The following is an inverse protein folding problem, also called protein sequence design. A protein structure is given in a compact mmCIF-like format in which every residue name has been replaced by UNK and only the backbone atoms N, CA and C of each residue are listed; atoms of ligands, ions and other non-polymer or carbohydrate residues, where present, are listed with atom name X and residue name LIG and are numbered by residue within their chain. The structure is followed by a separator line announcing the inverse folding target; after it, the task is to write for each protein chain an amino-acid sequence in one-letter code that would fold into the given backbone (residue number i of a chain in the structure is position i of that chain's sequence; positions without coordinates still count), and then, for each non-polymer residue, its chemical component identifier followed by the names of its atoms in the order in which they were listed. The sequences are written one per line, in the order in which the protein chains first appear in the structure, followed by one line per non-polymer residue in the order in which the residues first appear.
data_IF_699224922494
#
_entry.id   IF_699224922494
#
_cell.length_a   1.000
_cell.length_b   1.000
_cell.length_c   1.000
_cell.angle_alpha   90.00
_cell.angle_beta   90.00
_cell.angle_gamma   90.00
#
_symmetry.space_group_name_H-M   'P 1'
#
loop_
_entity.id
_entity.type
_entity.pdbx_description
1 polymer ?
#
# COMPACT_ATOMS: atom_id res chain seq x y z
N UNK A 1 -1.81 4.45 14.64
CA UNK A 1 -2.13 4.57 12.80
C UNK A 1 -1.73 3.30 12.33
N UNK A 2 -0.69 2.90 12.64
CA UNK A 2 0.11 1.75 11.34
C UNK A 2 -0.03 1.91 10.10
N UNK A 3 -0.71 1.10 9.57
CA UNK A 3 -0.42 1.03 7.95
C UNK A 3 -1.86 2.27 7.55
N UNK A 4 -2.53 2.84 8.34
CA UNK A 4 -3.23 3.59 7.81
C UNK A 4 -2.80 4.81 8.16
N UNK A 5 -1.48 5.19 8.34
CA UNK A 5 -0.88 6.51 8.50
C UNK A 5 -0.62 6.37 7.16
N UNK A 6 0.35 5.03 6.10
CA UNK A 6 0.06 5.51 4.68
C UNK A 6 -0.79 4.89 3.81
N UNK A 7 -1.62 4.63 4.39
CA UNK A 7 -3.03 4.63 3.52
C UNK A 7 -3.61 5.99 3.13
N UNK A 8 -3.84 6.72 3.93
CA UNK A 8 -4.55 7.97 4.01
C UNK A 8 -3.97 8.80 3.16
N UNK A 9 -2.82 8.54 2.73
CA UNK A 9 -1.91 9.31 1.92
C UNK A 9 -2.59 8.96 0.28
N UNK A 10 -2.64 7.81 0.10
CA UNK A 10 -3.01 7.43 -1.33
C UNK A 10 -4.30 8.39 -1.62
N UNK A 11 -4.20 8.63 -2.79
CA UNK A 11 -5.13 9.52 -3.58
C UNK A 11 -6.44 8.81 -3.55
N UNK A 12 -7.62 9.47 -3.18
CA UNK A 12 -8.99 8.79 -3.09
C UNK A 12 -8.92 7.65 -1.52
N UNK A 13 -8.33 7.43 -0.88
CA UNK A 13 -8.13 7.11 0.53
C UNK A 13 -8.23 7.70 1.37
N UNK A 14 -8.57 9.33 1.31
CA UNK A 14 -8.19 10.30 2.35
C UNK A 14 -9.41 10.32 3.62
N UNK A 15 -10.61 9.51 2.97
CA UNK A 15 -11.08 9.31 4.44
C UNK A 15 -10.79 8.66 5.55
N UNK A 16 -9.61 7.75 5.66
CA UNK A 16 -9.01 7.18 6.45
C UNK A 16 -8.54 8.03 7.33
N UNK A 17 -8.07 9.28 7.49
CA UNK A 17 -8.03 10.63 8.37
C UNK A 17 -9.07 10.47 9.23
N UNK A 18 -10.17 10.44 8.99
CA UNK A 18 -12.00 10.22 9.55
C UNK A 18 -11.70 9.07 10.26
N UNK A 19 -11.08 7.87 10.41
CA UNK A 19 -10.80 6.86 10.71
C UNK A 19 -10.04 7.04 12.41
N UNK A 20 -8.78 7.54 11.52
CA UNK A 20 -7.67 7.71 12.62
C UNK A 20 -8.56 8.91 13.72
N UNK A 21 -8.86 9.75 13.61
CA UNK A 21 -9.59 10.99 14.11
C UNK A 21 -10.81 10.37 15.33
N UNK A 22 -11.45 9.47 14.22
CA UNK A 22 -12.49 8.84 15.04
C UNK A 22 -12.31 7.75 16.57
N UNK A 23 -11.37 6.78 16.16
CA UNK A 23 -10.59 5.79 17.09
C UNK A 23 -9.79 6.57 18.16
N UNK A 24 -8.48 7.44 17.91
CA UNK A 24 -8.54 8.41 18.68
C UNK A 24 -8.92 8.94 19.87
N UNK A 25 -10.59 9.61 19.56
CA UNK A 25 -11.34 10.22 20.33
C UNK A 25 -12.23 9.20 21.46
N UNK A 26 -12.44 8.27 20.60
CA UNK A 26 -12.97 6.76 21.27
C UNK A 26 -12.12 6.38 22.28
N UNK A 27 -11.08 6.06 22.10
CA UNK A 27 -9.82 5.51 22.84
C UNK A 27 -9.89 6.83 24.11
N UNK A 28 -9.73 8.01 23.94
CA UNK A 28 -9.59 8.64 24.75
C UNK A 28 -10.87 8.99 25.62
N UNK A 29 -12.25 9.05 25.08
CA UNK A 29 -13.70 9.05 25.95
C UNK A 29 -13.92 7.67 26.86
N UNK A 30 -12.60 6.99 26.67
CA UNK A 30 -13.17 5.28 26.93
C UNK A 30 -11.91 5.16 28.45
N UNK A 31 -11.05 6.34 28.93
CA UNK A 31 -9.68 6.36 29.38
C UNK A 31 -8.82 5.08 29.17
N UNK A 32 -8.69 4.99 27.57
CA UNK A 32 -7.54 3.64 27.27
C UNK A 32 -5.96 4.47 27.55
N UNK A 33 -5.52 3.91 28.32
CA UNK A 33 -3.56 4.94 28.19
C UNK A 33 -3.12 4.19 26.92
N UNK A 34 -2.86 5.40 26.19
CA UNK A 34 -2.57 5.48 24.78
C UNK A 34 -1.28 5.74 25.07
N UNK A 35 0.46 5.05 24.90
CA UNK A 35 1.67 5.47 25.09
C UNK A 35 2.32 5.65 23.19
N UNK A 36 2.12 6.14 22.86
CA UNK A 36 2.53 6.81 21.40
C UNK A 36 4.15 6.88 21.70
N UNK A 37 5.07 6.56 20.51
CA UNK A 37 6.55 7.00 20.51
C UNK A 37 7.22 5.81 21.56
N UNK A 38 6.48 4.70 21.95
CA UNK A 38 6.52 3.96 22.69
C UNK A 38 7.33 2.58 22.07
N UNK A 39 8.35 1.69 22.13
CA UNK A 39 8.54 0.13 22.30
C UNK A 39 8.12 -0.42 22.83
N UNK A 40 6.93 -1.41 23.02
CA UNK A 40 6.68 -2.36 23.59
C UNK A 40 7.54 -3.05 23.87
N UNK A 41 8.24 -3.43 24.73
CA UNK A 41 9.56 -4.70 25.49
C UNK A 41 8.74 -5.61 26.08
N UNK A 42 9.02 -6.84 25.95
CA UNK A 42 8.30 -8.07 26.49
C UNK A 42 8.33 -7.82 28.56
N UNK A 43 9.82 -7.55 28.54
CA UNK A 43 9.81 -7.45 30.15
C UNK A 43 8.42 -6.32 30.55
N UNK A 44 7.88 -5.35 30.20
CA UNK A 44 7.12 -4.16 30.17
C UNK A 44 5.77 -5.39 30.46
N UNK A 45 5.47 -5.71 29.12
CA UNK A 45 4.35 -6.92 29.33
C UNK A 45 3.67 -7.73 29.75
N UNK A 46 4.74 -8.54 30.84
CA UNK A 46 4.39 -9.47 31.19
C UNK A 46 3.89 -9.32 32.50
N UNK A 47 3.66 -7.91 32.78
CA UNK A 47 2.64 -7.67 34.08
C UNK A 47 1.25 -7.58 34.10
N UNK A 48 0.63 -7.73 32.48
CA UNK A 48 -1.14 -7.65 32.51
C UNK A 48 -0.89 -9.53 31.82
N UNK A 49 -2.39 -9.74 32.47
CA UNK A 49 -3.46 -10.52 32.46
C UNK A 49 -3.18 -10.80 30.86
N UNK A 50 -3.06 -10.30 29.76
CA UNK A 50 -3.58 -10.95 28.63
C UNK A 50 -2.85 -9.74 27.64
N UNK A 51 -2.35 -10.09 26.39
CA UNK A 51 -1.50 -9.33 25.58
C UNK A 51 -2.04 -9.66 24.31
N UNK A 52 -2.58 -8.72 23.85
CA UNK A 52 -3.02 -8.38 21.96
C UNK A 52 -2.22 -8.40 21.29
N UNK A 53 -1.48 -8.79 20.50
CA UNK A 53 -0.21 -8.46 19.38
C UNK A 53 -1.36 -7.92 18.32
N UNK A 54 -1.36 -6.73 17.80
CA UNK A 54 -1.85 -5.91 16.88
C UNK A 54 -0.88 -5.25 15.90
N UNK A 55 0.58 -6.05 16.11
CA UNK A 55 1.85 -5.12 15.64
C UNK A 55 1.90 -5.19 13.68
N UNK A 56 1.03 -5.61 13.68
CA UNK A 56 1.03 -5.86 11.59
C UNK A 56 2.32 -6.83 11.20
N UNK A 57 2.18 -5.79 10.39
CA UNK A 57 3.44 -6.91 9.02
C UNK A 57 4.66 -5.57 9.26
N UNK A 58 5.46 -6.79 8.58
CA UNK A 58 6.79 -5.65 7.82
C UNK A 58 6.98 -6.35 6.03
N UNK A 59 7.60 -5.19 5.59
CA UNK A 59 7.92 -5.80 4.34
C UNK A 59 8.89 -6.58 4.14
N UNK A 60 8.37 -7.64 3.07
CA UNK A 60 9.51 -8.74 2.81
C UNK A 60 10.53 -8.12 1.56
N UNK A 61 11.74 -8.80 2.34
CA UNK A 61 12.65 -8.68 1.43
C UNK A 61 12.65 -10.07 0.52
N UNK A 62 12.72 -9.48 -1.20
CA UNK A 62 13.01 -10.55 -2.12
C UNK A 62 14.27 -10.32 -2.73
N UNK A 63 14.55 -11.83 -3.07
CA UNK A 63 15.68 -12.31 -3.08
C UNK A 63 16.01 -11.62 -4.81
N UNK A 64 16.86 -10.37 -4.65
CA UNK A 64 17.30 -9.81 -6.31
C UNK A 64 18.59 -9.04 -5.63
N UNK A 65 19.57 -9.75 -6.85
CA UNK A 65 20.52 -9.62 -7.05
C UNK A 65 21.01 -7.15 -6.79
N UNK A 66 21.87 -6.65 -5.76
CA UNK A 66 21.97 -5.55 -6.19
C UNK A 66 20.44 -4.62 -4.96
N UNK A 67 19.97 -5.20 -4.50
CA UNK A 67 18.70 -5.07 -3.50
C UNK A 67 18.90 -3.97 -2.46
N UNK A 68 20.21 -4.14 -1.84
CA UNK A 68 21.05 -2.95 -1.35
C UNK A 68 21.43 -1.54 -1.34
N UNK A 69 21.50 -1.40 -3.29
CA UNK A 69 21.83 -0.39 -4.01
C UNK A 69 20.90 0.80 -3.06
N UNK A 70 21.35 1.90 -3.13
CA UNK A 70 21.08 3.10 -3.12
C UNK A 70 19.44 3.39 -3.91
N UNK A 71 19.33 3.27 -4.69
CA UNK A 71 17.88 3.70 -5.96
C UNK A 71 16.73 2.67 -5.33
N UNK A 72 16.92 1.65 -4.20
CA UNK A 72 15.70 0.64 -3.75
C UNK A 72 15.69 1.67 -2.59
N UNK A 73 14.25 1.22 -2.49
CA UNK A 73 13.08 2.09 -1.73
C UNK A 73 12.05 1.14 -0.97
N UNK A 74 11.88 0.73 -0.21
CA UNK A 74 10.59 0.13 0.47
C UNK A 74 9.50 1.13 0.50
N UNK A 75 8.38 0.62 0.20
CA UNK A 75 6.95 1.13 0.13
C UNK A 75 6.76 2.27 1.67
N UNK A 76 7.62 2.24 2.69
CA UNK A 76 7.77 2.05 3.68
C UNK A 76 7.93 4.09 3.39
N UNK A 77 9.13 3.32 2.94
CA UNK A 77 9.96 4.87 2.88
C UNK A 77 9.24 6.07 1.63
N UNK A 78 8.81 5.59 1.14
CA UNK A 78 7.98 6.38 -0.42
C UNK A 78 6.53 6.58 0.68
N UNK A 79 6.21 5.91 1.33
CA UNK A 79 4.69 6.59 2.45
C UNK A 79 4.68 6.70 3.08
N UNK A 80 5.39 6.77 4.46
CA UNK A 80 5.86 6.91 5.62
C UNK A 80 6.80 7.95 5.75
N UNK A 81 7.81 7.65 5.02
CA UNK A 81 8.91 8.35 5.31
C UNK A 81 9.87 9.85 4.31
N UNK A 82 8.15 9.66 3.29
CA UNK A 82 8.59 10.62 1.98
C UNK A 82 10.09 10.98 1.58
N UNK A 83 10.80 9.85 1.37
CA UNK A 83 11.86 9.92 0.07
C UNK A 83 11.84 9.85 -1.18
N UNK A 84 12.98 10.87 -1.42
CA UNK A 84 12.71 11.26 -2.50
C UNK A 84 12.72 10.64 -3.43
N UNK A 85 11.87 10.46 -4.54
CA UNK A 85 11.90 9.70 -5.56
C UNK A 85 11.84 9.89 -7.15
N UNK A 86 12.93 9.74 -7.71
CA UNK A 86 13.11 10.45 -9.15
C UNK A 86 11.92 10.77 -10.05
N UNK A 87 12.82 10.37 -11.54
CA UNK A 87 11.14 10.76 -12.41
C UNK A 87 10.55 9.56 -13.01
N UNK A 88 11.60 8.68 -12.88
CA UNK A 88 11.18 7.39 -13.39
C UNK A 88 11.53 6.21 -12.21
N UNK A 89 10.65 5.26 -12.03
CA UNK A 89 10.14 4.28 -11.02
C UNK A 89 10.02 3.08 -11.42
N UNK A 90 10.78 1.98 -10.92
CA UNK A 90 10.23 0.44 -11.02
C UNK A 90 9.33 -0.06 -9.70
N UNK A 91 8.12 -0.52 -10.25
CA UNK A 91 7.58 -1.07 -8.54
C UNK A 91 7.71 -2.35 -8.72
N UNK A 92 8.31 -3.18 -8.18
CA UNK A 92 7.85 -4.47 -7.99
C UNK A 92 7.08 -5.07 -6.65
N UNK A 93 6.35 -5.46 -7.57
CA UNK A 93 5.01 -6.32 -6.94
C UNK A 93 3.34 -5.88 -7.24
N UNK A 94 2.92 -6.19 -8.05
CA UNK A 94 1.50 -5.51 -8.73
C UNK A 94 -0.07 -5.99 -7.90
N UNK A 95 0.27 -5.95 -6.17
CA UNK A 95 -0.86 -6.51 -5.38
C UNK A 95 -1.64 -5.11 -5.28
N UNK A 96 -2.19 -4.87 -3.90
CA UNK A 96 -2.98 -3.40 -3.36
C UNK A 96 -1.97 -2.47 -3.30
N UNK A 97 -1.03 -2.80 -2.30
CA UNK A 97 0.40 -1.96 -2.34
C UNK A 97 0.76 -1.22 -3.43
N UNK A 98 1.33 -2.12 -4.31
CA UNK A 98 1.64 -1.57 -5.47
C UNK A 98 1.34 -0.82 -6.01
N UNK A 99 -0.15 -1.09 -6.34
CA UNK A 99 -1.05 -0.07 -7.12
C UNK A 99 -1.24 1.04 -6.25
N UNK A 100 -1.27 1.21 -4.92
CA UNK A 100 -1.44 2.27 -4.43
C UNK A 100 0.02 3.07 -4.34
N UNK A 101 0.85 2.52 -4.14
CA UNK A 101 2.15 3.01 -4.54
C UNK A 101 2.43 3.68 -6.03
N UNK A 102 1.89 3.08 -7.08
CA UNK A 102 1.47 3.98 -8.52
C UNK A 102 0.92 4.82 -8.57
N UNK A 103 0.36 4.70 -7.52
CA UNK A 103 -0.75 6.04 -7.70
C UNK A 103 -0.24 7.10 -7.02
N UNK A 104 -0.03 7.18 -5.97
CA UNK A 104 0.86 8.25 -5.11
C UNK A 104 1.66 8.69 -5.47
N UNK A 105 3.09 7.82 -6.55
CA UNK A 105 4.06 8.31 -7.61
C UNK A 105 3.59 8.95 -8.84
N UNK A 106 2.16 8.64 -9.24
CA UNK A 106 1.66 9.11 -10.52
C UNK A 106 0.81 10.79 -10.45
N UNK A 107 0.63 11.22 -8.79
CA UNK A 107 0.09 12.56 -9.03
C UNK A 107 1.29 13.58 -8.59
N UNK A 108 1.02 14.55 -9.09
CA UNK A 108 2.38 16.11 -8.85
C UNK A 108 1.58 15.92 -7.00
N UNK A 109 2.75 16.06 -6.17
CA UNK A 109 2.49 16.82 -5.22
C UNK A 109 1.38 17.88 -4.68
N UNK A 110 0.88 17.65 -3.92
CA UNK A 110 -0.15 18.54 -3.65
C UNK A 110 -0.07 18.86 -1.85
N UNK A 111 0.06 19.86 -1.22
CA UNK A 111 -0.05 19.76 -0.25
C UNK A 111 -1.44 19.96 1.20
N UNK A 112 -1.96 18.67 0.38
CA UNK A 112 -3.16 17.91 1.48
C UNK A 112 -3.86 17.41 0.60
N UNK A 113 -5.40 17.13 1.51
CA UNK A 113 -6.43 16.54 0.22
C UNK A 113 -7.06 17.22 -0.26
N UNK A 114 -6.58 16.91 -2.02
CA UNK A 114 -6.80 18.20 -2.54
C UNK A 114 -8.04 17.39 -3.41
N UNK A 115 -9.19 17.19 -3.18
CA UNK A 115 -10.22 16.07 -4.26
C UNK A 115 -10.41 17.10 -5.45
N UNK A 116 -10.56 16.75 -6.37
CA UNK A 116 -10.65 17.27 -7.97
C UNK A 116 -12.39 17.48 -8.36
N UNK A 117 -12.01 19.02 -8.90
CA UNK A 117 -13.90 19.25 -8.82
C UNK A 117 -14.57 18.29 -9.41
N UNK A 118 -15.91 18.37 -9.28
CA UNK A 118 -16.74 17.36 -10.24
C UNK A 118 -16.32 17.34 -12.05
N UNK A 119 -16.43 18.81 -12.50
CA UNK A 119 -15.48 19.22 -13.48
C UNK A 119 -14.82 18.36 -13.81
N UNK A 120 -13.17 18.44 -13.28
CA UNK A 120 -12.13 17.80 -13.38
C UNK A 120 -12.59 16.42 -13.43
N UNK A 121 -13.25 15.85 -12.72
CA UNK A 121 -13.31 14.42 -12.36
C UNK A 121 -14.14 13.79 -13.74
N UNK A 122 -15.23 14.41 -14.11
CA UNK A 122 -15.63 14.69 -15.63
C UNK A 122 -15.03 14.31 -16.90
N UNK A 123 -14.62 15.47 -17.02
CA UNK A 123 -12.91 15.44 -17.79
C UNK A 123 -12.07 14.56 -17.71
N UNK A 124 -11.25 13.88 -17.06
CA UNK A 124 -10.84 12.53 -16.37
C UNK A 124 -11.16 11.53 -16.84
N UNK A 125 -12.92 11.10 -16.53
CA UNK A 125 -12.98 9.96 -17.43
C UNK A 125 -13.94 10.34 -18.40
N UNK A 126 -14.10 10.99 -19.19
CA UNK A 126 -14.72 11.68 -20.10
C UNK A 126 -16.31 11.37 -19.85
N UNK A 127 -16.79 12.18 -18.88
CA UNK A 127 -17.83 12.41 -18.47
C UNK A 127 -18.38 13.54 -18.84
N UNK A 128 -19.92 13.70 -19.20
CA UNK A 128 -20.69 14.65 -19.96
C UNK A 128 -21.53 15.03 -19.07
N UNK A 129 -21.21 16.42 -18.40
CA UNK A 129 -21.81 16.86 -17.59
C UNK A 129 -23.38 17.21 -17.99
N UNK A 130 -23.19 17.91 -19.22
CA UNK A 130 -24.84 18.77 -19.76
C UNK A 130 -25.72 17.27 -20.01
N UNK A 131 -25.07 15.96 -19.69
CA UNK A 131 -26.02 14.50 -19.93
C UNK A 131 -26.17 14.69 -21.55
N UNK A 132 -25.90 15.59 -22.21
CA UNK A 132 -26.57 15.63 -24.07
C UNK A 132 -25.73 14.31 -24.67
N UNK A 133 -24.43 13.75 -24.32
CA UNK A 133 -23.84 12.50 -25.14
C UNK A 133 -24.98 11.45 -24.25
N UNK A 134 -24.88 10.68 -25.17
CA UNK A 134 -25.96 9.21 -24.73
C UNK A 134 -25.06 8.58 -23.38
N UNK A 135 -26.17 7.72 -22.46
CA UNK A 135 -25.24 7.62 -20.92
C UNK A 135 -24.44 8.26 -20.12
N UNK A 136 -24.07 9.68 -21.07
CA UNK A 136 -23.31 10.83 -20.62
C UNK A 136 -21.83 10.37 -20.70
N UNK A 137 -21.58 9.42 -21.74
CA UNK A 137 -20.03 8.77 -22.04
C UNK A 137 -19.71 8.82 -24.08
N UNK A 138 -21.10 8.72 -24.52
CA UNK A 138 -20.56 8.32 -25.93
C UNK A 138 -20.32 9.90 -26.82
N UNK A 139 -19.55 9.50 -27.71
CA UNK A 139 -18.31 10.17 -28.15
C UNK A 139 -17.69 11.28 -27.20
N UNK A 140 -17.52 10.74 -25.56
CA UNK A 140 -16.61 11.86 -24.93
C UNK A 140 -15.53 11.59 -24.47
N UNK A 141 -14.32 12.00 -24.93
CA UNK A 141 -13.03 11.73 -24.62
C UNK A 141 -12.63 11.57 -23.14
N UNK A 142 -12.18 10.61 -22.47
CA UNK A 142 -11.44 11.39 -21.41
C UNK A 142 -9.86 11.79 -21.76
N UNK A 143 -9.76 13.05 -20.46
CA UNK A 143 -8.57 13.61 -20.53
C UNK A 143 -7.98 12.89 -19.40
N UNK A 144 -7.30 12.33 -19.02
CA UNK A 144 -6.47 11.71 -17.84
C UNK A 144 -5.63 12.77 -17.58
N UNK A 145 -5.10 12.88 -16.22
CA UNK A 145 -4.21 13.41 -15.30
C UNK A 145 -2.85 12.87 -16.02
N UNK A 146 -1.66 13.78 -16.35
CA UNK A 146 -0.53 12.65 -16.47
C UNK A 146 -0.22 12.82 -15.88
N UNK A 147 0.93 11.55 -15.57
CA UNK A 147 2.02 11.01 -14.59
C UNK A 147 3.11 12.31 -14.31
N UNK A 148 3.33 12.63 -13.15
CA UNK A 148 4.19 13.28 -12.11
C UNK A 148 5.60 12.21 -12.76
N UNK A 149 5.28 11.24 -13.01
CA UNK A 149 6.51 10.19 -13.24
C UNK A 149 6.84 9.32 -14.11
N UNK A 150 7.75 8.91 -14.94
CA UNK A 150 7.51 7.08 -15.22
C UNK A 150 7.37 6.48 -14.52
N UNK A 151 6.28 5.18 -14.64
CA UNK A 151 6.38 4.43 -13.78
C UNK A 151 6.13 2.86 -14.48
N UNK A 152 6.88 1.68 -14.06
CA UNK A 152 6.86 0.19 -14.32
C UNK A 152 6.56 -0.37 -13.49
N UNK A 153 4.68 -0.97 -13.43
CA UNK A 153 4.21 -1.88 -12.69
C UNK A 153 4.60 -3.46 -12.96
N UNK A 154 4.92 -3.61 -12.04
CA UNK A 154 5.82 -5.09 -12.33
C UNK A 154 5.42 -6.25 -11.61
N UNK A 155 5.08 -7.22 -12.37
CA UNK A 155 4.78 -8.57 -11.08
C UNK A 155 5.70 -9.92 -11.72
N UNK A 156 6.06 -10.82 -10.76
CA UNK A 156 6.25 -12.24 -11.34
C UNK A 156 5.41 -12.96 -12.27
N UNK A 157 4.23 -13.04 -11.67
CA UNK A 157 3.07 -13.97 -11.72
C UNK A 157 2.53 -13.79 -13.17
N UNK A 158 2.48 -14.53 -14.19
CA UNK A 158 1.92 -14.40 -15.54
C UNK A 158 0.69 -13.76 -15.47
N UNK A 159 -0.24 -14.02 -14.50
CA UNK A 159 -1.83 -13.39 -14.81
C UNK A 159 -1.48 -12.23 -14.68
N UNK A 160 -2.89 -11.32 -15.08
CA UNK A 160 -2.87 -9.94 -15.28
C UNK A 160 -2.59 -8.99 -13.89
N UNK A 161 -1.77 -8.07 -14.29
CA UNK A 161 -1.47 -7.02 -13.01
C UNK A 161 -3.21 -6.59 -11.89
N UNK A 162 -2.83 -7.04 -10.91
CA UNK A 162 -4.23 -6.44 -9.89
C UNK A 162 -5.31 -7.66 -10.01
N UNK A 163 -5.05 -9.03 -10.20
CA UNK A 163 -6.02 -9.68 -10.24
C UNK A 163 -6.58 -9.96 -8.63
N UNK A 164 -6.00 -9.95 -7.95
CA UNK A 164 -6.17 -10.00 -6.56
C UNK A 164 -6.80 -8.69 -5.95
N UNK A 165 -6.79 -7.57 -6.79
CA UNK A 165 -7.43 -6.51 -6.39
C UNK A 165 -9.34 -7.04 -5.40
N UNK A 166 -9.45 -5.57 -5.06
CA UNK A 166 -11.57 -6.10 -4.15
C UNK A 166 -12.08 -5.98 -5.94
N UNK A 167 -13.12 -7.25 -6.01
CA UNK A 167 -13.91 -7.19 -7.13
C UNK A 167 -14.73 -5.67 -7.34
N UNK A 168 -15.10 -5.10 -6.62
CA UNK A 168 -15.72 -3.84 -6.73
C UNK A 168 -15.16 -2.63 -7.28
N UNK A 169 -13.77 -2.54 -7.16
CA UNK A 169 -13.06 -1.26 -7.37
C UNK A 169 -11.70 -1.71 -8.08
N UNK A 170 -11.17 -2.57 -7.83
CA UNK A 170 -9.93 -2.97 -8.78
C UNK A 170 -9.73 -2.75 -9.99
N UNK A 171 -11.03 -2.78 -11.17
CA UNK A 171 -11.25 -2.41 -12.11
C UNK A 171 -10.73 -1.22 -12.86
N UNK A 172 -11.16 -0.25 -11.47
CA UNK A 172 -11.12 1.21 -11.76
C UNK A 172 -9.50 1.51 -11.41
N UNK A 173 -9.00 1.10 -10.05
CA UNK A 173 -7.33 1.28 -9.79
C UNK A 173 -6.53 0.63 -11.42
N UNK A 174 -7.19 -0.19 -11.67
CA UNK A 174 -6.11 -0.63 -13.04
C UNK A 174 -6.78 0.58 -14.63
N UNK A 175 -7.79 0.43 -14.42
CA UNK A 175 -8.10 1.69 -15.41
C UNK A 175 -7.23 3.25 -15.46
N UNK A 176 -7.60 3.61 -14.42
CA UNK A 176 -6.88 4.71 -13.59
C UNK A 176 -4.89 5.21 -14.06
N UNK A 177 -5.04 3.58 -13.39
CA UNK A 177 -3.37 4.24 -13.64
C UNK A 177 -2.69 3.90 -15.54
N UNK A 178 -3.42 2.99 -16.32
CA UNK A 178 -3.78 2.81 -17.43
C UNK A 178 -3.74 3.73 -18.44
N UNK A 179 -5.09 4.24 -18.20
CA UNK A 179 -5.12 5.52 -18.87
C UNK A 179 -4.53 6.80 -18.86
N UNK A 180 -3.94 6.74 -17.50
CA UNK A 180 -2.50 7.59 -17.34
C UNK A 180 -0.69 7.19 -17.78
N UNK A 181 -0.99 5.86 -18.60
CA UNK A 181 0.34 5.83 -18.82
C UNK A 181 1.48 4.63 -18.03
N UNK A 182 0.71 4.12 -16.91
CA UNK A 182 1.73 2.96 -16.32
C UNK A 182 1.53 2.02 -16.91
N UNK A 183 3.36 1.75 -17.20
CA UNK A 183 3.66 0.88 -17.57
C UNK A 183 3.07 -0.64 -16.78
N UNK A 184 2.70 -1.46 -17.51
CA UNK A 184 2.27 -2.59 -16.73
C UNK A 184 3.00 -4.18 -17.26
N UNK A 185 4.13 -4.50 -16.59
CA UNK A 185 4.26 -6.20 -17.02
C UNK A 185 4.15 -7.23 -15.55
N UNK A 186 3.66 -8.59 -16.47
CA UNK A 186 3.33 -9.29 -15.54
C UNK A 186 4.27 -10.29 -16.30
N UNK A 187 4.52 -11.58 -15.78
CA UNK A 187 5.47 -12.67 -15.91
C UNK A 187 7.11 -12.11 -16.33
N UNK A 188 7.37 -11.39 -15.01
CA UNK A 188 8.96 -10.46 -15.14
C UNK A 188 9.44 -11.65 -14.27
N UNK A 189 10.86 -11.79 -14.86
CA UNK A 189 12.11 -12.32 -13.90
C UNK A 189 13.16 -11.06 -13.20
N UNK A 190 13.23 -10.73 -12.48
CA UNK A 190 14.29 -9.74 -11.85
C UNK A 190 15.16 -9.98 -11.72
N UNK A 191 16.46 -9.86 -12.58
CA UNK A 191 17.86 -10.28 -12.33
C UNK A 191 18.56 -9.51 -11.01
N UNK A 192 18.95 -7.80 -11.39
CA UNK A 192 19.77 -7.33 -10.83
C UNK A 192 19.48 -5.93 -10.90
N UNK A 193 19.92 -5.36 -9.58
CA UNK A 193 19.75 -3.71 -10.00
C UNK A 193 21.32 -2.93 -9.58
N UNK A 194 21.52 -1.97 -10.70
CA UNK A 194 23.13 -1.87 -10.55
C UNK A 194 22.87 0.04 -10.41
N UNK A 195 23.87 0.81 -10.82
CA UNK A 195 23.57 2.42 -11.24
C UNK A 195 22.63 2.14 -12.48
N UNK A 196 22.66 1.50 -13.68
CA UNK A 196 21.77 1.98 -15.01
C UNK A 196 20.46 1.56 -14.25
N UNK A 197 19.92 0.80 -13.65
CA UNK A 197 18.62 0.57 -13.23
C UNK A 197 18.02 -0.71 -12.76
N UNK A 198 17.13 -1.06 -13.12
CA UNK A 198 16.47 -2.74 -12.95
C UNK A 198 16.80 -3.37 -13.95
N UNK A 199 17.41 -4.76 -13.92
CA UNK A 199 17.23 -5.06 -15.07
C UNK A 199 16.79 -6.70 -14.85
N UNK A 200 16.09 -6.90 -15.97
CA UNK A 200 14.60 -7.77 -16.17
C UNK A 200 14.63 -9.14 -17.46
N UNK A 201 14.27 -10.20 -17.43
CA UNK A 201 13.61 -10.72 -18.18
C UNK A 201 12.52 -10.95 -18.46
N UNK A 202 12.12 -10.59 -19.77
CA UNK A 202 10.33 -10.88 -19.77
C UNK A 202 10.51 -11.32 -20.79
N UNK A 203 9.36 -12.33 -21.48
CA UNK A 203 8.96 -12.78 -22.64
C UNK A 203 10.25 -13.31 -23.28
N UNK A 204 11.08 -14.14 -22.60
CA UNK A 204 12.56 -14.40 -22.85
C UNK A 204 13.28 -13.52 -23.41
N UNK A 205 13.90 -12.48 -23.07
CA UNK A 205 14.33 -11.33 -23.70
C UNK A 205 14.95 -10.67 -22.25
N UNK A 206 15.93 -10.59 -22.23
CA UNK A 206 16.61 -9.70 -20.95
C UNK A 206 16.40 -8.02 -21.24
N UNK A 207 16.18 -7.22 -20.36
CA UNK A 207 15.48 -5.93 -20.63
C UNK A 207 16.09 -5.22 -19.28
N UNK A 208 16.97 -3.54 -20.19
CA UNK A 208 17.16 -2.65 -19.17
C UNK A 208 16.07 -1.69 -18.88
N UNK A 209 15.63 -2.09 -17.40
CA UNK A 209 14.85 -0.59 -17.12
C UNK A 209 15.42 0.39 -16.46
N UNK A 210 16.02 1.49 -17.29
CA UNK A 210 16.70 2.81 -16.95
C UNK A 210 15.63 3.46 -15.98
N UNK A 211 15.47 3.49 -14.55
CA UNK A 211 14.95 4.06 -13.43
C UNK A 211 15.85 4.41 -12.64
N UNK A 212 15.48 5.73 -11.77
CA UNK A 212 16.17 6.37 -10.65
C UNK A 212 15.83 5.49 -9.19
N UNK A 213 14.61 5.11 -9.49
CA UNK A 213 14.20 4.13 -8.07
C UNK A 213 13.57 3.21 -8.36
N UNK A 214 14.37 1.79 -7.47
CA UNK A 214 13.19 1.10 -7.34
C UNK A 214 12.66 0.69 -5.79
N UNK A 215 11.16 0.74 -6.02
CA UNK A 215 10.35 0.71 -4.89
C UNK A 215 9.98 -0.76 -4.85
N UNK A 216 10.44 -1.59 -3.66
CA UNK A 216 10.02 -2.97 -3.14
C UNK A 216 8.54 -2.99 -2.95
N UNK A 217 7.62 -3.88 -3.37
CA UNK A 217 6.15 -3.97 -2.70
C UNK A 217 5.85 -5.36 -2.73
N UNK A 218 6.71 -6.18 -2.37
CA UNK A 218 6.57 -7.35 -3.03
C UNK A 218 6.36 -8.46 -2.26
N UNK A 219 5.52 -8.27 -0.67
CA UNK A 219 4.68 -9.26 0.19
C UNK A 219 5.33 -8.41 1.56
N UNK A 220 4.64 -9.02 2.30
CA UNK A 220 4.15 -8.97 3.55
C UNK A 220 5.41 -10.21 4.39
N UNK A 221 5.29 -9.92 6.29
CA UNK A 221 5.66 -10.74 6.78
C UNK A 221 4.87 -10.28 8.51
N UNK A 222 3.97 -11.67 8.92
CA UNK A 222 3.65 -10.87 10.19
C UNK A 222 4.98 -10.69 10.98
N UNK A 223 4.15 -9.57 12.19
CA UNK A 223 5.15 -9.12 13.03
C UNK A 223 5.24 -9.15 14.55
N UNK A 224 5.56 -10.64 15.02
CA UNK A 224 5.42 -11.73 15.96
C UNK A 224 6.49 -11.80 17.00
N UNK A 225 7.56 -10.99 16.79
CA UNK A 225 8.59 -10.70 17.69
C UNK A 225 8.34 -10.87 19.09
N UNK A 226 7.19 -10.58 19.51
CA UNK A 226 6.83 -10.58 20.91
C UNK A 226 6.13 -11.61 21.74
N UNK A 227 5.68 -12.61 20.70
CA UNK A 227 5.07 -13.70 21.09
C UNK A 227 5.72 -14.84 21.54
N UNK A 228 6.84 -15.73 21.58
CA UNK A 228 7.92 -16.47 21.76
C UNK A 228 7.83 -15.86 23.47
N UNK A 229 8.62 -14.97 23.78
CA UNK A 229 9.14 -14.38 24.38
C UNK A 229 7.95 -14.52 25.68
N UNK A 230 6.94 -13.61 25.53
CA UNK A 230 5.36 -13.35 26.43
C UNK A 230 4.98 -14.77 26.68
N UNK A 231 4.81 -15.63 25.72
CA UNK A 231 4.24 -17.28 25.97
C UNK A 231 5.20 -17.90 26.98
N UNK A 232 6.71 -17.66 26.88
CA UNK A 232 7.78 -18.23 27.63
C UNK A 232 7.53 -17.86 28.66
N UNK A 233 6.93 -16.79 29.21
CA UNK A 233 6.93 -15.88 30.83
C UNK A 233 5.41 -16.49 31.49
N UNK A 234 4.48 -17.39 30.44
CA UNK A 234 3.41 -17.42 31.11
C UNK A 234 2.21 -16.43 30.70
N UNK A 235 2.37 -15.53 29.69
CA UNK A 235 1.49 -14.48 29.79
C UNK A 235 0.16 -15.05 28.61
N UNK A 236 -0.56 -14.75 28.52
CA UNK A 236 -2.10 -15.04 27.29
C UNK A 236 -1.65 -14.14 26.04
N UNK A 237 -0.70 -14.54 25.09
CA UNK A 237 -0.98 -14.20 24.01
C UNK A 237 -2.21 -14.48 22.96
N UNK A 238 -2.92 -13.03 22.30
CA UNK A 238 -3.35 -13.54 21.10
C UNK A 238 -2.71 -12.79 19.41
N UNK A 239 -3.02 -13.01 18.88
CA UNK A 239 -2.91 -12.13 17.64
C UNK A 239 -4.02 -11.69 17.09
N UNK A 240 -3.86 -10.66 16.43
CA UNK A 240 -4.91 -10.76 15.10
C UNK A 240 -4.13 -9.03 14.25
N UNK A 241 -5.40 -8.96 13.41
CA UNK A 241 -4.49 -8.81 11.95
C UNK A 241 -3.33 -9.30 10.84
N UNK A 242 -2.20 -8.60 10.89
CA UNK A 242 -1.26 -8.83 10.14
C UNK A 242 -0.19 -9.42 11.17
N UNK A 243 -0.56 -9.31 12.35
CA UNK A 243 0.09 -10.32 13.40
C UNK A 243 0.04 -11.87 13.31
N UNK A 244 -1.39 -11.91 12.67
CA UNK A 244 -1.72 -13.12 12.52
C UNK A 244 -1.65 -13.85 11.46
N UNK A 245 -1.93 -13.17 10.46
CA UNK A 245 -1.76 -13.80 9.23
C UNK A 245 -1.16 -11.94 7.98
N UNK A 246 -0.14 -12.19 7.36
CA UNK A 246 0.15 -11.39 6.38
C UNK A 246 -0.52 -11.40 4.79
N UNK A 247 -1.55 -12.01 5.00
CA UNK A 247 -2.54 -12.19 3.66
C UNK A 247 -3.60 -11.13 3.71
N UNK A 248 -3.75 -10.76 2.28
CA UNK A 248 -4.99 -9.78 2.17
C UNK A 248 -5.76 -9.53 3.34
N UNK A 249 -4.47 -8.25 3.60
CA UNK A 249 -4.27 -7.36 4.96
C UNK A 249 -5.69 -6.11 4.61
N UNK A 250 -6.85 -6.34 4.89
CA UNK A 250 -7.76 -5.12 5.15
C UNK A 250 -8.20 -5.02 6.34
N UNK A 251 -8.68 -3.78 6.27
CA UNK A 251 -9.49 -3.21 7.74
C UNK A 251 -10.34 -3.87 8.41
N UNK A 252 -11.56 -4.62 7.20
CA UNK A 252 -12.20 -5.50 7.87
C UNK A 252 -11.98 -6.61 8.37
N UNK A 253 -10.94 -7.34 7.85
CA UNK A 253 -10.13 -8.68 8.65
C UNK A 253 -10.06 -8.34 10.23
N UNK A 254 -9.31 -7.14 10.31
CA UNK A 254 -8.69 -6.43 11.29
C UNK A 254 -9.41 -6.10 12.51
N UNK A 255 -10.43 -5.31 11.92
CA UNK A 255 -11.71 -4.67 12.92
C UNK A 255 -12.67 -6.30 13.29
N UNK A 256 -12.85 -6.95 12.60
CA UNK A 256 -13.34 -8.49 13.33
C UNK A 256 -12.53 -8.65 14.06
N UNK A 257 -11.48 -9.37 13.56
CA UNK A 257 -10.70 -9.78 14.43
C UNK A 257 -10.60 -9.40 16.12
N UNK A 258 -10.11 -8.10 16.00
CA UNK A 258 -10.40 -7.46 17.40
C UNK A 258 -11.55 -7.16 17.83
N UNK A 259 -12.72 -7.60 17.80
CA UNK A 259 -14.13 -7.13 17.51
C UNK A 259 -14.45 -8.85 18.41
N UNK A 260 -14.34 -9.82 17.75
CA UNK A 260 -14.52 -11.04 18.22
C UNK A 260 -13.57 -11.58 19.47
N UNK A 261 -12.35 -11.05 19.25
CA UNK A 261 -11.68 -11.39 20.16
C UNK A 261 -11.97 -10.77 21.68
N UNK A 262 -12.23 -9.26 21.48
CA UNK A 262 -12.66 -8.40 23.12
C UNK A 262 -14.10 -8.90 23.11
N UNK A 263 -14.73 -9.72 22.68
CA UNK A 263 -16.11 -10.00 23.21
C UNK A 263 -16.08 -11.15 24.06
N UNK A 264 -14.57 -11.99 23.81
CA UNK A 264 -14.39 -13.03 24.93
C UNK A 264 -13.14 -13.56 25.93
N UNK A 265 -12.95 -11.94 25.76
CA UNK A 265 -11.18 -12.07 27.20
C UNK A 265 -11.91 -10.96 28.28
#
# INVERSE_FOLDING_TARGET
GGQFNMAKRIPGKEEFYESLRYYGRQLELRGVDVRLSTRAEADVLKGFDEVVLATGVTPRTPEIEGLEHEKVLSYIDVLRDSAHVGKSVAVIGAGGIGFDVSEYLGQKRHNGPEFPTPEAFASQWGIDMELQARGGVENVSAEPEPLAREIWLLQRKTSKPGKGLGKTTGWVHRLSLRSRGVKMLAGVTYKRIDEFGLHIEHDGQEKLLEVDNVVICAGQLPCRELQDPLESAGVAVHLIGGADVAAELDAKRAIRQGSELAAVI
#
